data_IF_448261394989
#
_entry.id   IF_448261394989
#
_cell.length_a   1.000
_cell.length_b   1.000
_cell.length_c   1.000
_cell.angle_alpha   90.00
_cell.angle_beta   90.00
_cell.angle_gamma   90.00
#
_symmetry.space_group_name_H-M   'P 1'
#
loop_
_entity.id
_entity.type
_entity.pdbx_description
1 polymer ?
#
# COMPACT_ATOMS: atom_id res chain seq x y z
N UNK A 1 -2.56 -4.57 -24.36
CA UNK A 1 -2.02 -3.55 -22.92
C UNK A 1 -0.57 -3.51 -22.89
N UNK A 2 -0.55 -2.07 -22.57
CA UNK A 2 1.01 -1.63 -22.33
C UNK A 2 1.21 -1.77 -21.59
N UNK A 3 2.98 -2.70 -21.03
CA UNK A 3 2.96 -2.10 -19.51
C UNK A 3 2.95 -1.59 -18.40
N UNK A 4 2.55 0.02 -19.03
CA UNK A 4 2.07 0.95 -18.40
C UNK A 4 0.77 1.03 -17.92
N UNK A 5 -0.19 0.00 -18.57
CA UNK A 5 -1.59 0.05 -17.78
C UNK A 5 -1.32 -0.96 -16.92
N UNK A 6 -0.97 -1.55 -16.74
CA UNK A 6 -0.50 -2.75 -15.49
C UNK A 6 -0.10 -2.20 -13.93
N UNK A 7 0.35 -0.84 -14.31
CA UNK A 7 0.98 -0.24 -12.71
C UNK A 7 0.08 0.06 -11.87
N UNK A 8 0.06 0.12 -10.76
CA UNK A 8 -0.74 0.47 -9.99
C UNK A 8 -0.78 1.70 -9.17
N UNK A 9 -1.13 2.59 -8.64
CA UNK A 9 -0.49 4.05 -8.09
C UNK A 9 -0.84 4.27 -6.95
N UNK A 10 0.03 4.12 -5.64
CA UNK A 10 -0.14 4.20 -4.31
C UNK A 10 -0.19 5.53 -4.18
N UNK A 11 -1.60 5.98 -3.05
CA UNK A 11 -2.10 7.22 -2.46
C UNK A 11 -1.73 6.95 -1.17
N UNK A 12 -0.77 8.08 -0.83
CA UNK A 12 -0.54 8.67 0.74
C UNK A 12 -1.90 9.47 1.34
N UNK A 13 -2.43 8.96 1.87
CA UNK A 13 -3.09 9.93 2.97
C UNK A 13 -2.30 10.88 3.60
N UNK A 14 -2.99 12.26 3.66
CA UNK A 14 -2.41 13.64 3.97
C UNK A 14 -3.71 14.00 5.29
N UNK A 15 -3.53 14.45 6.31
CA UNK A 15 -4.04 15.14 7.19
C UNK A 15 -4.44 16.23 6.91
N UNK A 16 -5.41 17.20 7.64
CA UNK A 16 -5.75 18.54 6.93
C UNK A 16 -4.85 19.16 7.09
N UNK A 17 -3.63 19.29 8.59
CA UNK A 17 -1.96 19.97 8.66
C UNK A 17 -1.29 19.44 7.52
N UNK A 18 -1.41 18.32 6.52
CA UNK A 18 -0.29 18.17 5.66
C UNK A 18 0.49 17.04 6.35
N UNK A 19 0.15 16.21 7.62
CA UNK A 19 0.93 15.10 7.97
C UNK A 19 0.56 14.09 7.07
N UNK A 20 1.88 12.97 7.21
CA UNK A 20 1.86 12.11 6.58
C UNK A 20 1.76 10.74 7.51
N UNK A 21 0.79 10.25 8.09
CA UNK A 21 1.04 9.24 9.11
C UNK A 21 1.69 7.94 8.61
N UNK A 22 1.97 7.83 7.17
CA UNK A 22 2.59 6.62 6.62
C UNK A 22 4.12 6.87 6.78
N UNK A 23 4.25 8.04 6.47
CA UNK A 23 5.76 8.50 6.49
C UNK A 23 6.31 8.62 7.76
N UNK A 24 5.84 9.40 8.85
CA UNK A 24 6.13 9.38 9.72
C UNK A 24 6.10 7.60 10.79
N UNK A 25 5.65 7.20 10.90
CA UNK A 25 5.35 5.65 10.83
C UNK A 25 6.65 5.13 10.48
N UNK A 26 6.49 4.73 9.26
CA UNK A 26 7.88 4.00 7.98
C UNK A 26 8.95 5.21 9.01
N UNK A 27 9.41 5.87 9.21
CA UNK A 27 10.23 6.83 9.54
C UNK A 27 10.99 6.54 10.36
N UNK A 28 9.78 5.72 11.84
CA UNK A 28 10.26 5.74 12.91
C UNK A 28 10.92 3.72 13.10
N UNK A 29 10.66 2.99 12.10
CA UNK A 29 10.86 1.98 11.98
C UNK A 29 12.74 1.82 11.85
N UNK A 30 13.32 0.75 12.17
CA UNK A 30 14.32 0.31 11.55
C UNK A 30 14.77 -0.24 10.27
N UNK A 31 15.80 -0.13 9.87
CA UNK A 31 16.18 -0.34 8.45
C UNK A 31 15.67 -1.47 7.90
N UNK A 32 16.15 -3.12 8.58
CA UNK A 32 15.36 -3.89 8.20
C UNK A 32 13.91 -4.48 7.54
N UNK A 33 13.29 -3.51 8.38
CA UNK A 33 11.58 -3.64 8.53
C UNK A 33 11.23 -2.44 7.37
N UNK A 34 12.04 -1.47 7.34
CA UNK A 34 11.49 -0.48 6.36
C UNK A 34 12.24 -1.24 5.01
N UNK A 35 12.76 -2.00 4.94
CA UNK A 35 13.37 -2.66 3.28
C UNK A 35 12.19 -3.78 3.38
N UNK A 36 11.16 -4.57 4.43
CA UNK A 36 10.48 -5.15 3.96
C UNK A 36 9.53 -4.91 2.73
N UNK A 37 9.20 -3.17 4.24
CA UNK A 37 7.90 -2.52 3.33
C UNK A 37 8.21 -2.31 2.10
N UNK A 38 9.39 -1.49 1.99
CA UNK A 38 9.28 -0.80 0.63
C UNK A 38 9.22 -2.54 -0.47
N UNK A 39 9.95 -3.30 -0.19
CA UNK A 39 9.49 -4.53 -1.46
C UNK A 39 8.06 -4.81 -1.65
N UNK A 40 7.07 -4.64 -0.49
CA UNK A 40 6.04 -4.64 -0.23
C UNK A 40 5.38 -4.14 -1.39
N UNK A 41 5.53 -3.15 -1.13
CA UNK A 41 4.82 -1.55 -2.06
C UNK A 41 5.38 -1.55 -3.62
N UNK A 42 6.18 -2.04 -3.67
CA UNK A 42 6.76 -2.30 -5.12
C UNK A 42 5.81 -3.24 -5.71
N UNK A 43 5.95 -4.34 -5.01
CA UNK A 43 5.11 -5.94 -5.58
C UNK A 43 3.39 -4.98 -5.39
N UNK A 44 3.25 -4.67 -4.80
CA UNK A 44 1.60 -3.66 -5.33
C UNK A 44 1.41 -3.00 -6.14
N UNK A 45 2.83 -2.04 -6.64
CA UNK A 45 2.74 -1.04 -7.65
C UNK A 45 2.60 -2.31 -9.05
N UNK A 46 3.09 -3.16 -8.97
CA UNK A 46 2.99 -4.62 -9.67
C UNK A 46 1.81 -5.09 -9.58
N UNK A 47 1.13 -4.65 -9.06
CA UNK A 47 -0.20 -5.78 -8.94
C UNK A 47 -0.54 -6.70 -8.44
N UNK A 48 1.22 -7.10 -7.63
CA UNK A 48 0.98 -8.38 -6.58
C UNK A 48 0.45 -8.62 -5.33
N UNK A 49 -0.77 -8.60 -4.85
CA UNK A 49 -1.61 -8.05 -3.55
C UNK A 49 -1.02 -9.37 -2.53
N UNK A 50 -0.68 -10.96 -3.68
CA UNK A 50 -0.87 -11.89 -2.67
C UNK A 50 -2.06 -12.50 -2.04
N UNK A 51 -2.10 -13.07 -0.98
CA UNK A 51 -3.36 -13.41 -0.28
C UNK A 51 -3.89 -12.51 0.05
N UNK A 52 -5.07 -11.61 -0.74
CA UNK A 52 -5.84 -10.40 -0.47
C UNK A 52 -6.99 -11.15 -0.49
N UNK A 53 -8.20 -10.43 0.11
CA UNK A 53 -9.68 -10.40 -0.36
C UNK A 53 -10.39 -9.14 0.08
N UNK A 54 -11.33 -9.34 -1.27
CA UNK A 54 -12.15 -8.44 -0.95
C UNK A 54 -13.43 -7.43 0.30
N UNK A 55 -12.36 -6.83 1.32
CA UNK A 55 -13.37 -6.99 1.83
C UNK A 55 -15.01 -6.25 1.74
N UNK A 56 -15.62 -5.61 0.51
CA UNK A 56 -16.81 -5.27 0.52
C UNK A 56 -17.46 -6.58 0.57
N UNK A 57 -17.49 -7.49 0.10
CA UNK A 57 -18.36 -9.11 -0.15
C UNK A 57 -18.59 -9.18 1.10
N UNK A 58 -17.98 -9.04 2.46
CA UNK A 58 -18.21 -9.89 3.93
C UNK A 58 -19.26 -9.22 4.70
N UNK A 59 -19.81 -7.88 4.49
CA UNK A 59 -20.72 -7.21 4.91
C UNK A 59 -22.41 -7.39 4.55
N UNK A 60 -22.48 -8.30 3.33
CA UNK A 60 -23.91 -8.26 2.70
C UNK A 60 -24.16 -10.01 2.90
N UNK A 61 -24.03 -10.14 3.74
CA UNK A 61 -24.71 -11.74 4.57
C UNK A 61 -26.05 -11.10 5.64
N UNK A 62 -26.82 -10.54 5.45
CA UNK A 62 -28.05 -10.29 6.55
C UNK A 62 -29.36 -10.16 5.92
#
# INVERSE_FOLDING_TARGET
MSEKERLKQIIYYKTIDGRCPYNEWFNSLDDKTKSIIDNRIERLIDGLYGDHKNYQTVYYQN
#
